data_IF_048020745127
#
_entry.id   IF_048020745127
#
_cell.length_a   1.000
_cell.length_b   1.000
_cell.length_c   1.000
_cell.angle_alpha   90.00
_cell.angle_beta   90.00
_cell.angle_gamma   90.00
#
_symmetry.space_group_name_H-M   'P 1'
#
loop_
_entity.id
_entity.type
_entity.pdbx_description
1 polymer ?
#
# COMPACT_ATOMS: atom_id res chain seq x y z
N UNK A 1 -2.99 -10.97 6.67
CA UNK A 1 -2.14 -10.32 5.33
C UNK A 1 -0.89 -10.06 5.38
N UNK A 2 -0.13 -10.35 4.52
CA UNK A 2 1.54 -10.28 4.39
C UNK A 2 1.29 -8.62 4.27
N UNK A 3 2.59 -8.18 4.80
CA UNK A 3 2.37 -7.04 4.88
C UNK A 3 3.92 -6.86 3.81
N UNK A 4 3.54 -5.84 2.69
CA UNK A 4 4.97 -5.21 2.14
C UNK A 4 5.71 -4.33 2.04
N UNK A 5 5.45 -3.13 3.66
CA UNK A 5 5.92 -2.53 4.23
C UNK A 5 5.47 -2.53 5.72
N UNK A 6 6.87 -2.80 6.54
CA UNK A 6 6.43 -2.58 7.77
C UNK A 6 6.70 -0.95 8.47
N UNK A 7 5.96 0.19 8.78
CA UNK A 7 5.90 1.34 8.21
C UNK A 7 4.98 1.67 9.78
N UNK A 8 5.76 2.69 10.52
CA UNK A 8 5.24 3.00 11.76
C UNK A 8 3.68 3.94 11.94
N UNK A 9 2.74 3.36 12.74
CA UNK A 9 1.40 3.65 12.62
C UNK A 9 1.04 3.09 11.95
N UNK A 10 1.09 2.32 10.95
CA UNK A 10 0.46 1.13 10.51
C UNK A 10 -1.08 0.83 11.18
N UNK A 11 -2.11 0.87 10.16
CA UNK A 11 -3.42 0.43 10.74
C UNK A 11 -3.71 -1.12 10.64
N UNK A 12 -2.71 -1.90 10.62
CA UNK A 12 -2.98 -3.19 10.20
C UNK A 12 -3.87 -3.84 11.30
N UNK A 13 -3.64 -3.64 12.27
CA UNK A 13 -4.12 -4.33 13.55
C UNK A 13 -6.07 -3.93 13.55
N UNK A 14 -6.11 -2.60 13.20
CA UNK A 14 -7.55 -2.50 13.16
C UNK A 14 -7.88 -1.99 12.06
N UNK A 15 -7.66 -2.68 10.51
CA UNK A 15 -7.90 -2.40 9.17
C UNK A 15 -9.63 -3.07 9.25
N UNK A 16 -9.93 -4.24 9.66
CA UNK A 16 -10.82 -4.55 9.74
C UNK A 16 -11.83 -3.90 10.89
N UNK A 17 -11.57 -3.30 11.98
CA UNK A 17 -12.48 -2.62 12.71
C UNK A 17 -12.86 -1.32 11.66
N UNK A 18 -11.92 -0.51 11.16
CA UNK A 18 -11.97 0.58 10.12
C UNK A 18 -12.94 -0.24 8.81
N UNK A 19 -12.66 -0.89 8.42
CA UNK A 19 -13.32 -1.47 7.32
C UNK A 19 -14.78 -1.41 7.26
N UNK A 20 -15.40 -2.09 8.48
CA UNK A 20 -17.18 -2.49 8.66
C UNK A 20 -17.51 -1.31 9.18
N UNK A 21 -16.66 0.00 9.16
CA UNK A 21 -17.58 1.49 9.49
C UNK A 21 -17.68 2.40 8.18
N UNK A 22 -17.09 1.73 6.61
CA UNK A 22 -16.87 2.06 5.59
C UNK A 22 -18.36 2.17 5.21
N UNK A 23 -18.95 2.91 4.56
CA UNK A 23 -20.60 2.44 3.67
C UNK A 23 -20.07 1.96 2.01
N UNK A 24 -21.35 1.52 1.14
CA UNK A 24 -20.80 1.18 0.20
C UNK A 24 -20.79 2.57 -0.28
N UNK A 25 -19.24 2.42 -1.45
CA UNK A 25 -18.45 2.99 -2.07
C UNK A 25 -18.21 2.92 -3.32
N UNK A 26 -18.19 3.39 -4.45
CA UNK A 26 -17.61 3.43 -5.89
C UNK A 26 -15.91 4.03 -5.82
N UNK A 27 -15.36 4.90 -5.09
CA UNK A 27 -14.36 5.46 -5.45
C UNK A 27 -14.04 5.51 -3.70
N UNK A 28 -12.70 4.96 -3.83
CA UNK A 28 -11.75 4.83 -2.55
C UNK A 28 -10.41 5.75 -2.09
N UNK A 29 -10.37 6.94 -1.24
CA UNK A 29 -9.34 7.59 -1.26
C UNK A 29 -8.92 7.50 -0.11
N UNK A 30 -7.28 7.61 0.04
CA UNK A 30 -6.59 6.85 1.03
C UNK A 30 -5.19 8.23 1.01
N UNK A 31 -5.18 9.45 1.60
CA UNK A 31 -4.49 10.14 1.22
C UNK A 31 -2.95 10.56 2.14
N UNK A 32 -3.15 9.39 3.47
CA UNK A 32 -2.10 8.90 4.44
C UNK A 32 -2.17 7.32 4.15
N UNK A 33 -1.53 7.14 3.10
CA UNK A 33 -1.49 6.12 3.07
C UNK A 33 -0.32 4.99 3.61
N UNK A 34 1.01 5.55 3.65
CA UNK A 34 1.80 4.69 4.59
C UNK A 34 2.22 3.46 3.93
N UNK A 35 2.01 2.09 4.66
CA UNK A 35 1.87 0.74 3.75
C UNK A 35 1.09 0.16 3.56
N UNK A 36 -0.52 1.34 3.09
CA UNK A 36 -1.87 0.80 2.49
C UNK A 36 -2.66 -0.50 3.51
N UNK A 37 -2.53 -0.47 4.94
CA UNK A 37 -2.87 -1.56 5.29
C UNK A 37 -4.33 -1.66 5.23
N UNK A 38 -4.85 -0.65 5.14
CA UNK A 38 -6.26 -0.41 5.02
C UNK A 38 -7.06 -0.63 3.52
N UNK A 39 -6.18 -0.51 2.21
CA UNK A 39 -6.75 -0.56 1.16
C UNK A 39 -6.38 -2.36 0.87
N UNK A 40 -5.44 -2.36 1.19
CA UNK A 40 -4.95 -4.17 0.73
C UNK A 40 -5.85 -4.75 1.81
N UNK A 41 -6.54 -4.43 2.46
CA UNK A 41 -7.57 -5.30 3.24
C UNK A 41 -9.09 -5.38 3.43
N UNK A 42 -9.79 -4.03 2.01
CA UNK A 42 -10.82 -3.52 2.20
C UNK A 42 -11.16 -4.53 0.92
N UNK A 43 -12.41 -4.53 0.57
CA UNK A 43 -12.70 -5.01 -1.19
C UNK A 43 -12.56 -3.75 -1.45
N UNK A 44 -11.82 -4.63 -3.09
CA UNK A 44 -11.39 -3.83 -4.23
C UNK A 44 -12.67 -2.61 -4.84
N UNK A 45 -12.35 -1.66 -5.34
CA UNK A 45 -13.17 -0.44 -5.38
C UNK A 45 -13.11 -0.24 -6.81
N UNK A 46 -13.95 -0.01 -8.00
CA UNK A 46 -13.49 0.67 -9.02
C UNK A 46 -12.62 1.41 -9.03
N UNK A 47 -12.54 2.59 -8.11
CA UNK A 47 -11.38 3.86 -8.53
C UNK A 47 -10.81 3.59 -7.00
N UNK A 48 -9.43 3.47 -7.18
CA UNK A 48 -9.02 4.09 -5.77
C UNK A 48 -7.67 4.57 -5.82
N UNK A 49 -7.52 5.13 -5.37
CA UNK A 49 -6.72 6.63 -5.22
C UNK A 49 -5.98 6.69 -4.06
N UNK A 50 -4.52 6.62 -3.90
CA UNK A 50 -3.72 6.80 -2.89
C UNK A 50 -2.66 7.53 -3.00
N UNK A 51 -2.45 8.63 -2.04
CA UNK A 51 -1.17 9.52 -1.92
C UNK A 51 -0.63 9.26 -0.51
N UNK A 52 0.45 9.62 -0.35
CA UNK A 52 1.62 9.96 0.59
C UNK A 52 2.28 11.50 0.26
N UNK A 53 2.53 11.78 1.61
CA UNK A 53 3.59 12.66 1.51
C UNK A 53 4.95 12.41 1.40
N UNK A 54 5.19 10.99 1.96
CA UNK A 54 6.54 10.66 2.06
C UNK A 54 7.08 10.24 0.35
N UNK A 55 7.75 10.76 -0.16
CA UNK A 55 8.00 10.34 -1.56
C UNK A 55 8.61 9.05 -1.53
N UNK A 56 9.41 8.70 -0.83
CA UNK A 56 9.66 6.98 -0.81
C UNK A 56 8.95 6.04 -0.72
N UNK A 57 7.83 6.25 0.36
CA UNK A 57 6.42 5.55 0.16
C UNK A 57 6.16 5.15 -1.13
N UNK A 58 5.59 6.59 -1.90
CA UNK A 58 5.44 6.18 -3.43
C UNK A 58 6.12 5.87 -4.24
N UNK A 59 7.46 5.90 -3.99
CA UNK A 59 8.40 5.36 -4.36
C UNK A 59 8.54 4.22 -4.79
N UNK A 60 8.13 3.36 -3.74
CA UNK A 60 8.47 2.15 -3.15
C UNK A 60 7.04 1.33 -3.98
N UNK A 61 5.83 2.01 -3.83
CA UNK A 61 4.86 1.08 -4.63
C UNK A 61 4.52 1.60 -6.08
N UNK A 62 5.58 2.03 -6.58
CA UNK A 62 5.78 2.56 -8.36
C UNK A 62 6.83 1.70 -8.78
N UNK A 63 7.55 1.18 -7.95
CA UNK A 63 8.76 0.46 -8.61
C UNK A 63 8.14 -1.14 -8.07
N UNK A 64 7.59 -1.44 -7.51
CA UNK A 64 7.40 -3.20 -7.23
C UNK A 64 5.63 -3.08 -8.26
N UNK A 65 4.89 -2.25 -8.41
CA UNK A 65 4.18 -2.43 -9.34
C UNK A 65 4.66 -2.50 -10.64
N UNK A 66 5.74 -1.93 -11.16
CA UNK A 66 6.10 -2.24 -12.64
C UNK A 66 7.15 -3.24 -12.43
N UNK A 67 6.80 -4.16 -13.44
CA UNK A 67 7.38 -5.33 -13.60
C UNK A 67 9.00 -5.14 -13.80
N UNK A 68 9.27 -4.34 -14.97
CA UNK A 68 10.42 -4.17 -15.38
C UNK A 68 11.66 -3.79 -14.08
N UNK A 69 11.04 -2.52 -13.17
CA UNK A 69 11.59 -1.82 -11.97
C UNK A 69 12.03 -2.97 -11.00
N UNK A 70 10.68 -3.51 -10.76
CA UNK A 70 10.03 -4.61 -9.86
C UNK A 70 11.53 -5.86 -9.65
N UNK A 71 11.83 -6.89 -11.05
CA UNK A 71 13.21 -7.48 -11.39
C UNK A 71 14.47 -6.61 -11.08
N UNK A 72 14.50 -5.66 -11.72
CA UNK A 72 15.35 -5.01 -10.78
C UNK A 72 16.08 -4.69 -9.66
N UNK A 73 14.91 -4.86 -8.96
CA UNK A 73 15.10 -4.46 -7.21
C UNK A 73 15.11 -5.46 -6.90
N UNK A 74 14.82 -6.77 -7.37
CA UNK A 74 14.98 -8.26 -7.09
C UNK A 74 16.28 -8.72 -7.47
N UNK A 75 17.02 -8.23 -8.45
CA UNK A 75 18.08 -8.20 -8.54
C UNK A 75 19.52 -7.75 -7.48
N UNK A 76 18.79 -6.61 -7.62
CA UNK A 76 19.49 -5.44 -6.52
C UNK A 76 19.81 -5.77 -4.80
N UNK A 77 18.45 -6.30 -4.45
CA UNK A 77 18.48 -6.74 -3.33
C UNK A 77 19.00 -8.39 -3.41
N UNK A 78 19.27 -9.35 -4.37
CA UNK A 78 20.05 -10.40 -4.10
C UNK A 78 21.42 -10.41 -4.06
N UNK A 79 21.74 -9.13 -4.73
CA UNK A 79 23.38 -8.78 -4.50
C UNK A 79 23.96 -7.89 -3.92
N UNK A 80 23.26 -6.66 -2.88
CA UNK A 80 23.47 -5.70 -1.81
C UNK A 80 23.81 -6.75 -0.66
N UNK A 81 24.68 -6.61 0.10
CA UNK A 81 24.69 -7.30 1.31
C UNK A 81 23.77 -5.99 2.11
#
# INVERSE_FOLDING_TARGET
MRSVLNYPGSKKRIASWIIKHMPPHHSYLEPYFGCGAVLFAKQSAPIETVNDLDGEVVNFFRVIRDPESREKLQEWIAYTP
#
